data_IF_963829790584
#
_entry.id   IF_963829790584
#
_cell.length_a   1.000
_cell.length_b   1.000
_cell.length_c   1.000
_cell.angle_alpha   90.00
_cell.angle_beta   90.00
_cell.angle_gamma   90.00
#
_symmetry.space_group_name_H-M   'P 1'
#
loop_
_entity.id
_entity.type
_entity.pdbx_description
1 polymer ?
#
# COMPACT_ATOMS: atom_id res chain seq x y z
N UNK A 1 77.20 69.28 99.67
CA UNK A 1 75.96 68.39 99.97
C UNK A 1 75.37 67.95 98.78
N UNK A 2 75.69 67.03 98.26
CA UNK A 2 76.06 66.05 96.85
C UNK A 2 75.57 64.90 97.47
N UNK A 3 75.06 63.76 98.19
CA UNK A 3 75.09 62.50 98.67
C UNK A 3 73.93 62.01 98.55
N UNK A 4 72.74 62.63 98.51
CA UNK A 4 71.68 61.87 98.59
C UNK A 4 70.68 61.47 96.90
N UNK A 5 71.39 62.00 95.94
CA UNK A 5 70.80 61.64 94.88
C UNK A 5 70.98 59.80 93.87
N UNK A 6 72.09 59.30 94.42
CA UNK A 6 72.29 57.72 94.03
C UNK A 6 71.18 56.83 94.94
N UNK A 7 70.52 56.67 95.71
CA UNK A 7 69.93 55.51 96.50
C UNK A 7 68.69 54.90 95.57
N UNK A 8 67.91 56.69 94.96
CA UNK A 8 66.66 56.38 94.08
C UNK A 8 66.82 56.04 92.97
N UNK A 9 68.11 56.20 92.21
CA UNK A 9 68.13 54.96 90.78
C UNK A 9 68.52 53.63 90.75
N UNK A 10 68.57 53.17 91.63
CA UNK A 10 69.32 51.76 92.23
C UNK A 10 67.78 50.57 92.73
N UNK A 11 66.77 51.49 93.21
CA UNK A 11 65.74 50.64 93.27
C UNK A 11 64.57 51.34 91.65
N UNK A 12 64.34 51.87 90.59
CA UNK A 12 63.95 51.97 89.96
C UNK A 12 65.10 51.06 88.60
N UNK A 13 65.71 50.53 88.82
CA UNK A 13 66.53 49.61 87.77
C UNK A 13 66.04 48.43 88.52
N UNK A 14 66.11 48.20 89.65
CA UNK A 14 65.54 46.50 89.93
C UNK A 14 64.08 46.76 89.92
N UNK A 15 63.39 47.39 89.98
CA UNK A 15 61.70 47.33 90.11
C UNK A 15 61.33 46.75 88.30
N UNK A 16 62.10 47.79 87.66
CA UNK A 16 61.97 47.65 85.93
C UNK A 16 62.40 46.72 85.32
N UNK A 17 63.38 45.92 86.58
CA UNK A 17 63.70 43.65 85.62
C UNK A 17 62.82 43.41 86.57
N UNK A 18 61.92 43.37 87.24
CA UNK A 18 60.98 42.44 87.99
C UNK A 18 59.47 42.88 87.05
N UNK A 19 59.29 43.96 86.65
CA UNK A 19 58.02 44.26 85.53
C UNK A 19 58.46 43.36 84.64
N UNK A 20 59.91 43.57 83.56
CA UNK A 20 60.46 42.91 82.22
C UNK A 20 60.51 41.29 82.92
N UNK A 21 60.79 40.98 84.10
CA UNK A 21 60.38 39.30 84.28
C UNK A 21 59.56 38.93 83.78
N UNK A 22 58.51 39.89 84.72
CA UNK A 22 56.66 39.15 84.76
C UNK A 22 56.28 39.17 83.66
N UNK A 23 56.45 40.75 82.74
CA UNK A 23 56.44 40.28 81.42
C UNK A 23 56.95 39.48 80.12
N UNK A 24 57.61 39.14 80.41
CA UNK A 24 58.29 37.80 79.60
C UNK A 24 57.77 36.48 80.02
N UNK A 25 57.42 36.27 81.43
CA UNK A 25 56.40 35.22 81.46
C UNK A 25 55.17 35.26 81.31
N UNK A 26 54.57 36.13 81.28
CA UNK A 26 52.96 36.46 80.77
C UNK A 26 53.14 36.48 79.42
N UNK A 27 53.76 36.76 78.47
CA UNK A 27 53.82 36.55 77.13
C UNK A 27 54.54 35.14 76.78
N UNK A 28 55.12 34.04 77.42
CA UNK A 28 55.70 32.61 77.50
C UNK A 28 54.07 32.18 77.83
N UNK A 29 53.45 32.36 78.66
CA UNK A 29 52.37 31.75 79.02
C UNK A 29 51.15 32.13 78.05
N UNK A 30 50.98 33.11 77.59
CA UNK A 30 49.86 33.81 76.79
C UNK A 30 49.88 32.60 75.49
N UNK A 31 51.63 32.55 74.86
CA UNK A 31 51.96 32.07 73.63
C UNK A 31 51.86 30.79 73.62
N UNK A 32 51.93 29.90 75.41
CA UNK A 32 51.82 28.27 75.04
C UNK A 32 50.40 28.16 75.13
N UNK A 33 49.45 28.85 75.50
CA UNK A 33 48.30 29.01 75.99
C UNK A 33 47.64 29.36 74.14
N UNK A 34 47.99 29.54 73.54
CA UNK A 34 47.54 30.20 71.92
C UNK A 34 47.72 29.12 71.28
N UNK A 35 49.13 28.47 71.72
CA UNK A 35 49.75 27.23 70.62
C UNK A 35 48.89 26.16 71.11
N UNK A 36 48.41 26.03 72.63
CA UNK A 36 47.24 25.06 72.75
C UNK A 36 45.94 25.33 72.37
N UNK A 37 45.60 26.15 72.21
CA UNK A 37 44.59 26.12 71.80
C UNK A 37 44.30 26.20 70.00
N UNK A 38 45.38 26.70 69.51
CA UNK A 38 45.38 26.93 67.73
C UNK A 38 45.18 25.01 67.62
N UNK A 39 46.00 24.43 68.57
CA UNK A 39 46.24 22.50 68.36
C UNK A 39 44.73 22.04 68.52
N UNK A 40 43.95 22.39 69.68
CA UNK A 40 42.94 22.01 69.82
C UNK A 40 41.54 22.40 68.30
N UNK A 41 41.86 23.55 68.17
CA UNK A 41 40.86 24.29 67.21
C UNK A 41 41.21 23.75 66.12
N UNK A 42 42.64 23.17 65.32
CA UNK A 42 42.91 22.01 64.35
C UNK A 42 42.48 21.02 64.66
N UNK A 43 42.08 19.87 65.62
CA UNK A 43 42.03 19.12 65.86
C UNK A 43 40.30 18.76 65.80
N UNK A 44 39.98 19.78 66.26
CA UNK A 44 38.00 19.86 65.74
C UNK A 44 37.70 20.00 64.57
N UNK A 45 38.78 20.90 63.90
CA UNK A 45 38.18 21.14 62.52
C UNK A 45 38.48 20.12 61.61
N UNK A 46 39.68 19.21 61.94
CA UNK A 46 40.00 17.76 61.28
C UNK A 46 38.74 17.14 61.36
N UNK A 47 37.96 16.78 62.67
CA UNK A 47 36.66 15.98 63.07
C UNK A 47 35.70 16.78 62.41
N UNK A 48 36.00 17.76 62.58
CA UNK A 48 34.46 18.55 61.77
C UNK A 48 34.38 18.05 60.23
N UNK A 49 35.75 18.41 60.04
CA UNK A 49 36.20 17.67 58.03
C UNK A 49 36.02 16.52 58.35
N UNK A 50 36.18 15.44 58.90
CA UNK A 50 36.12 14.06 58.25
C UNK A 50 34.62 13.19 58.72
N UNK A 51 33.75 14.10 60.09
CA UNK A 51 32.12 13.63 60.14
C UNK A 51 31.50 14.54 58.85
N UNK A 52 32.04 15.95 58.10
CA UNK A 52 31.41 15.78 56.56
C UNK A 52 31.40 15.12 55.79
N UNK A 53 32.59 14.21 55.57
CA UNK A 53 33.35 13.43 54.40
C UNK A 53 32.23 12.45 55.02
N UNK A 54 31.89 11.87 56.22
CA UNK A 54 31.52 10.46 56.26
C UNK A 54 29.86 11.06 55.82
N UNK A 55 28.86 12.06 56.09
CA UNK A 55 28.24 12.45 56.11
C UNK A 55 27.40 12.32 54.23
N UNK A 56 28.84 13.29 53.50
CA UNK A 56 27.79 13.36 52.06
C UNK A 56 28.85 11.91 51.61
N UNK A 57 29.20 10.80 52.28
CA UNK A 57 29.38 9.73 51.42
C UNK A 57 27.94 8.90 51.99
N UNK A 58 27.85 8.57 53.41
CA UNK A 58 26.18 8.00 53.22
C UNK A 58 25.17 8.75 52.73
N UNK A 59 25.09 9.88 52.40
CA UNK A 59 24.13 10.55 51.65
C UNK A 59 24.38 10.10 50.37
N UNK A 60 25.77 10.17 49.25
CA UNK A 60 25.98 9.29 48.41
C UNK A 60 25.49 8.27 48.33
N UNK A 61 25.77 6.82 49.24
CA UNK A 61 25.75 6.04 48.87
C UNK A 61 23.32 5.43 49.20
N UNK A 62 23.09 6.49 49.92
CA UNK A 62 21.74 6.79 49.74
C UNK A 62 21.24 7.01 48.71
N UNK A 63 21.38 7.64 47.84
CA UNK A 63 20.92 8.18 46.18
C UNK A 63 21.28 7.84 45.07
N UNK A 64 22.62 6.75 45.86
CA UNK A 64 23.33 5.66 44.33
C UNK A 64 22.31 4.28 44.73
N UNK A 65 21.58 4.06 46.07
CA UNK A 65 20.23 3.29 46.06
C UNK A 65 19.39 4.01 45.73
N UNK A 66 18.80 5.14 46.17
CA UNK A 66 17.47 5.69 45.22
C UNK A 66 17.55 5.44 43.95
N UNK A 67 18.44 5.67 43.14
CA UNK A 67 18.71 5.59 41.89
C UNK A 67 18.86 4.36 41.23
N UNK A 68 19.56 3.18 41.74
CA UNK A 68 19.35 1.93 41.42
C UNK A 68 18.04 1.16 41.33
N UNK A 69 17.23 1.66 42.97
CA UNK A 69 15.47 0.94 42.76
C UNK A 69 14.98 1.94 41.74
N UNK A 70 15.12 2.89 41.49
CA UNK A 70 14.56 3.72 40.44
C UNK A 70 14.82 3.01 39.25
N UNK A 71 15.88 2.58 38.70
CA UNK A 71 16.33 2.19 37.79
C UNK A 71 16.44 0.68 37.20
N UNK A 72 16.23 0.22 38.61
CA UNK A 72 15.46 -1.48 38.85
C UNK A 72 13.94 -1.30 38.35
N UNK A 73 13.03 -0.18 38.68
CA UNK A 73 11.53 -0.43 38.58
C UNK A 73 11.35 0.50 37.37
N UNK A 74 12.05 1.07 36.70
CA UNK A 74 11.89 1.44 35.24
C UNK A 74 12.33 0.09 34.61
N UNK A 75 13.22 -0.43 34.71
CA UNK A 75 13.57 -1.58 34.12
C UNK A 75 12.43 -2.98 33.85
N UNK A 76 12.01 -3.11 34.84
CA UNK A 76 10.81 -3.97 35.15
C UNK A 76 9.24 -3.61 34.41
N UNK A 77 9.20 -2.57 34.01
CA UNK A 77 8.33 -1.61 34.00
C UNK A 77 8.52 -1.75 32.27
N UNK A 78 9.30 -1.55 31.50
CA UNK A 78 9.93 -1.74 30.87
C UNK A 78 9.83 -2.97 30.02
N UNK A 79 10.12 -4.30 30.79
CA UNK A 79 9.95 -5.22 31.00
C UNK A 79 8.31 -6.34 30.51
N UNK A 80 7.87 -5.27 31.15
CA UNK A 80 6.62 -5.69 31.16
C UNK A 80 5.71 -4.95 30.38
N UNK A 81 6.00 -3.61 29.69
CA UNK A 81 5.46 -3.40 28.37
C UNK A 81 5.52 -3.81 27.48
N UNK A 82 7.16 -4.33 27.15
CA UNK A 82 7.54 -5.14 25.82
C UNK A 82 6.91 -6.21 26.08
N UNK A 83 6.73 -7.18 26.88
CA UNK A 83 5.85 -8.20 26.75
C UNK A 83 4.45 -7.86 26.63
N UNK A 84 3.57 -6.86 26.78
CA UNK A 84 1.72 -7.07 26.93
C UNK A 84 2.11 -6.49 25.55
N UNK A 85 3.09 -5.59 24.75
CA UNK A 85 3.49 -5.24 23.41
C UNK A 85 3.30 -6.37 22.40
N UNK A 86 4.11 -7.45 22.95
CA UNK A 86 4.43 -8.69 22.32
C UNK A 86 3.08 -9.94 22.34
N UNK A 87 2.45 -9.88 23.39
CA UNK A 87 1.26 -10.54 23.18
C UNK A 87 0.00 -9.62 22.64
N UNK A 88 -0.16 -8.68 22.56
CA UNK A 88 -1.14 -8.19 21.81
C UNK A 88 -1.26 -7.88 20.38
N UNK A 89 0.24 -8.01 19.72
CA UNK A 89 0.69 -7.95 18.55
C UNK A 89 0.32 -9.77 18.06
N UNK A 90 1.24 -10.67 18.97
CA UNK A 90 0.44 -12.02 18.75
C UNK A 90 -0.47 -12.40 18.46
N UNK A 91 -1.65 -11.61 19.69
CA UNK A 91 -3.16 -12.08 19.52
C UNK A 91 -4.25 -11.88 18.21
N UNK A 92 -2.98 -10.65 17.49
CA UNK A 92 -3.39 -9.66 16.60
C UNK A 92 -3.03 -10.50 15.40
N UNK A 93 -1.96 -11.23 15.24
CA UNK A 93 -1.56 -11.54 14.33
C UNK A 93 -1.91 -13.00 14.44
N UNK A 94 -2.46 -13.57 15.15
CA UNK A 94 -3.18 -15.37 15.31
C UNK A 94 -4.39 -14.76 14.24
N UNK A 95 -5.29 -13.84 15.18
CA UNK A 95 -6.55 -13.43 14.85
C UNK A 95 -6.56 -13.44 13.23
N UNK A 96 -5.76 -12.36 12.40
CA UNK A 96 -5.56 -12.30 11.12
C UNK A 96 -5.00 -13.91 10.54
N UNK A 97 -4.40 -14.13 10.77
CA UNK A 97 -4.26 -15.67 10.40
C UNK A 97 -5.40 -16.73 10.10
N UNK A 98 -6.05 -16.75 11.53
CA UNK A 98 -7.37 -17.21 11.73
C UNK A 98 -8.28 -16.93 10.28
N UNK A 99 -8.77 -15.85 10.53
CA UNK A 99 -9.73 -14.90 10.07
C UNK A 99 -9.12 -15.09 8.27
N UNK A 100 -7.63 -15.48 7.78
CA UNK A 100 -7.49 -15.63 6.68
C UNK A 100 -7.41 -16.80 6.33
N UNK A 101 -7.53 -17.98 7.28
CA UNK A 101 -7.15 -19.08 6.75
C UNK A 101 -9.04 -19.40 6.71
N UNK A 102 -10.01 -18.94 7.53
CA UNK A 102 -11.05 -19.23 7.10
C UNK A 102 -11.76 -18.50 5.70
N UNK A 103 -11.66 -17.30 5.25
CA UNK A 103 -11.56 -16.99 3.95
C UNK A 103 -10.53 -17.92 2.72
N UNK A 104 -9.76 -18.41 3.26
CA UNK A 104 -9.40 -19.66 2.53
C UNK A 104 -9.96 -20.36 2.01
N UNK A 105 -10.81 -21.26 3.51
CA UNK A 105 -11.50 -22.55 3.37
C UNK A 105 -13.00 -22.27 2.54
N UNK A 106 -13.65 -21.22 2.67
CA UNK A 106 -14.54 -20.23 2.14
C UNK A 106 -14.78 -20.32 0.49
N UNK A 107 -13.50 -19.73 0.11
CA UNK A 107 -13.03 -19.31 -1.03
C UNK A 107 -13.11 -20.97 -1.98
N UNK A 108 -12.35 -21.84 -1.20
CA UNK A 108 -12.00 -23.55 -1.66
C UNK A 108 -13.81 -24.15 -1.63
N UNK A 109 -14.87 -24.14 -0.99
CA UNK A 109 -16.04 -24.45 -0.84
C UNK A 109 -16.36 -24.67 -2.18
N UNK A 110 -16.55 -23.91 -3.24
CA UNK A 110 -17.06 -24.28 -4.53
C UNK A 110 -16.19 -25.04 -5.47
N UNK A 111 -14.77 -25.30 -5.26
CA UNK A 111 -14.06 -25.90 -5.36
C UNK A 111 -14.23 -27.68 -5.09
N UNK A 112 -14.15 -27.51 -4.07
CA UNK A 112 -14.47 -28.93 -3.72
C UNK A 112 -15.50 -29.24 -3.74
N UNK A 113 -16.63 -28.44 -4.43
CA UNK A 113 -18.01 -29.48 -4.25
C UNK A 113 -17.78 -29.34 -6.05
N UNK A 114 -16.94 -28.96 -6.82
CA UNK A 114 -16.59 -28.94 -8.40
C UNK A 114 -16.17 -30.38 -8.29
N UNK A 115 -15.04 -30.83 -7.56
CA UNK A 115 -14.10 -31.52 -8.03
C UNK A 115 -14.91 -32.85 -6.81
N UNK A 116 -15.80 -32.68 -5.99
CA UNK A 116 -16.90 -34.13 -5.02
C UNK A 116 -18.22 -34.52 -6.71
N UNK A 117 -18.28 -33.68 -7.58
CA UNK A 117 -19.09 -33.74 -8.62
C UNK A 117 -18.64 -34.82 -9.78
N UNK A 118 -17.33 -33.98 -10.06
CA UNK A 118 -16.62 -34.89 -11.07
C UNK A 118 -15.89 -36.30 -10.68
N UNK A 119 -15.44 -36.23 -9.09
CA UNK A 119 -15.63 -37.58 -8.53
C UNK A 119 -16.59 -38.56 -8.82
N UNK A 120 -17.90 -38.02 -8.20
CA UNK A 120 -19.23 -38.66 -8.45
C UNK A 120 -19.35 -39.29 -9.69
N UNK A 121 -19.10 -38.52 -10.95
CA UNK A 121 -19.47 -39.14 -12.31
C UNK A 121 -18.14 -39.41 -12.74
N UNK A 122 -16.93 -39.90 -12.37
CA UNK A 122 -16.04 -40.37 -12.62
C UNK A 122 -16.50 -42.26 -12.22
N UNK A 123 -16.96 -42.11 -10.71
CA UNK A 123 -17.87 -43.27 -10.07
C UNK A 123 -18.92 -43.88 -10.70
N UNK A 124 -19.98 -42.97 -11.24
CA UNK A 124 -20.76 -43.80 -11.99
C UNK A 124 -20.50 -43.94 -13.35
N UNK A 125 -19.38 -43.29 -13.68
CA UNK A 125 -19.13 -43.70 -15.27
C UNK A 125 -18.49 -45.48 -14.83
N UNK A 126 -17.33 -45.46 -14.12
CA UNK A 126 -16.64 -46.60 -13.80
C UNK A 126 -17.65 -47.84 -13.47
N UNK A 127 -18.66 -47.37 -12.68
CA UNK A 127 -19.60 -48.36 -12.53
C UNK A 127 -20.72 -49.24 -13.65
N UNK A 128 -20.84 -48.03 -14.31
CA UNK A 128 -21.84 -47.97 -15.30
C UNK A 128 -21.19 -48.83 -16.81
N UNK A 129 -19.41 -48.63 -16.48
CA UNK A 129 -18.63 -49.69 -17.47
C UNK A 129 -18.38 -51.23 -16.77
N UNK A 130 -18.73 -51.13 -15.37
CA UNK A 130 -18.51 -52.48 -14.79
C UNK A 130 -20.08 -53.19 -14.97
N UNK A 131 -21.03 -52.70 -14.85
CA UNK A 131 -22.29 -53.41 -14.77
C UNK A 131 -22.55 -53.81 -16.40
N UNK A 132 -21.55 -53.20 -17.65
CA UNK A 132 -21.71 -53.24 -18.98
C UNK A 132 -20.83 -54.67 -19.10
N UNK A 133 -19.91 -54.48 -18.48
CA UNK A 133 -18.66 -56.06 -18.78
C UNK A 133 -18.97 -56.83 -18.04
N UNK A 134 -19.96 -56.88 -16.72
CA UNK A 134 -20.45 -58.09 -16.23
C UNK A 134 -21.66 -58.70 -17.37
N UNK A 135 -22.57 -57.82 -17.72
CA UNK A 135 -23.69 -57.93 -18.84
C UNK A 135 -23.03 -58.83 -20.05
N UNK A 136 -21.88 -58.33 -20.46
CA UNK A 136 -21.72 -59.08 -21.73
C UNK A 136 -21.03 -60.27 -21.14
N UNK A 137 -20.07 -60.37 -20.18
CA UNK A 137 -19.20 -62.01 -19.83
C UNK A 137 -20.78 -62.74 -19.88
N UNK A 138 -21.99 -62.54 -19.25
CA UNK A 138 -23.33 -63.78 -18.82
C UNK A 138 -23.66 -63.20 -20.65
N UNK A 139 -23.73 -62.59 -21.16
CA UNK A 139 -24.88 -62.72 -22.79
C UNK A 139 -24.14 -63.85 -23.71
N UNK A 140 -23.34 -64.66 -23.30
CA UNK A 140 -22.83 -65.51 -24.15
C UNK A 140 -24.14 -66.27 -25.00
N UNK A 141 -24.27 -67.13 -25.93
CA UNK A 141 -23.74 -66.54 -27.36
C UNK A 141 -24.17 -64.81 -28.02
N UNK A 142 -24.45 -64.43 -27.68
CA UNK A 142 -25.55 -62.95 -28.09
C UNK A 142 -25.27 -61.57 -28.00
N UNK A 143 -23.59 -62.10 -27.25
CA UNK A 143 -22.92 -60.91 -27.51
C UNK A 143 -23.03 -59.32 -28.42
N UNK A 144 -23.04 -60.28 -29.84
CA UNK A 144 -23.11 -58.80 -30.91
C UNK A 144 -23.95 -57.98 -30.88
N UNK A 145 -25.02 -58.10 -29.98
CA UNK A 145 -26.81 -57.24 -29.50
C UNK A 145 -25.80 -56.05 -29.12
N UNK A 146 -25.57 -56.14 -28.35
CA UNK A 146 -24.97 -55.37 -26.96
C UNK A 146 -23.78 -54.59 -27.23
N UNK A 147 -22.84 -54.83 -28.07
CA UNK A 147 -21.82 -54.81 -28.61
C UNK A 147 -21.73 -53.33 -29.58
N UNK A 148 -23.21 -53.56 -30.35
CA UNK A 148 -23.24 -52.16 -31.31
C UNK A 148 -23.52 -50.94 -30.45
N UNK A 149 -23.85 -50.95 -29.17
CA UNK A 149 -24.43 -49.87 -28.58
C UNK A 149 -23.18 -49.38 -27.81
N UNK A 150 -22.00 -49.58 -27.74
CA UNK A 150 -20.82 -49.60 -27.32
C UNK A 150 -20.49 -48.41 -27.76
N UNK A 151 -20.39 -47.11 -26.74
CA UNK A 151 -20.22 -45.68 -26.81
C UNK A 151 -18.59 -45.94 -27.50
N UNK A 152 -17.86 -46.66 -27.23
CA UNK A 152 -16.05 -46.94 -27.87
C UNK A 152 -16.36 -46.93 -28.99
N UNK A 153 -17.47 -48.13 -29.54
CA UNK A 153 -17.69 -48.72 -31.08
C UNK A 153 -18.57 -47.55 -32.24
N UNK A 154 -19.52 -47.10 -31.17
CA UNK A 154 -20.19 -45.52 -31.85
C UNK A 154 -19.33 -44.70 -32.46
N UNK A 155 -18.32 -44.43 -31.08
CA UNK A 155 -17.23 -43.06 -31.88
C UNK A 155 -16.35 -43.71 -32.79
N UNK A 156 -16.00 -45.03 -32.67
CA UNK A 156 -14.50 -45.42 -33.49
C UNK A 156 -15.78 -45.35 -34.91
N UNK A 157 -17.00 -45.90 -35.24
CA UNK A 157 -17.68 -45.73 -36.22
C UNK A 157 -17.76 -44.37 -36.84
N UNK A 158 -18.48 -43.45 -36.06
CA UNK A 158 -18.95 -41.89 -36.62
C UNK A 158 -16.80 -41.13 -36.61
N UNK A 159 -15.59 -41.41 -36.57
CA UNK A 159 -14.92 -41.31 -36.19
C UNK A 159 -14.24 -41.86 -37.91
N UNK A 160 -14.37 -43.08 -38.08
CA UNK A 160 -14.55 -43.32 -39.72
C UNK A 160 -14.66 -43.01 -40.85
N UNK A 161 -16.10 -42.88 -40.38
CA UNK A 161 -17.37 -42.09 -41.04
C UNK A 161 -17.03 -40.50 -41.72
N UNK A 162 -16.76 -40.12 -40.59
CA UNK A 162 -16.19 -38.12 -40.82
C UNK A 162 -14.99 -38.37 -41.68
N UNK A 163 -14.23 -39.39 -41.00
CA UNK A 163 -12.88 -39.09 -41.71
C UNK A 163 -13.03 -39.72 -43.19
N UNK A 164 -14.08 -40.29 -43.62
CA UNK A 164 -14.04 -41.17 -44.81
C UNK A 164 -14.79 -39.61 -46.03
N UNK A 165 -15.85 -38.75 -45.24
CA UNK A 165 -16.64 -37.91 -45.90
C UNK A 165 -15.50 -36.96 -46.11
N UNK A 166 -14.74 -36.41 -45.04
CA UNK A 166 -14.32 -35.01 -45.05
C UNK A 166 -12.42 -35.33 -45.16
N UNK A 167 -11.68 -36.54 -45.26
CA UNK A 167 -10.77 -36.75 -45.58
C UNK A 167 -10.64 -37.03 -46.76
N UNK A 168 -11.42 -37.34 -47.59
CA UNK A 168 -11.19 -37.61 -49.07
C UNK A 168 -11.20 -36.48 -49.83
N UNK A 169 -10.05 -36.18 -50.27
CA UNK A 169 -9.89 -34.78 -51.33
C UNK A 169 -10.60 -35.39 -52.50
N UNK A 170 -11.99 -34.39 -52.36
CA UNK A 170 -12.64 -34.43 -53.31
C UNK A 170 -12.21 -33.32 -54.92
N UNK A 171 -11.56 -33.39 -55.66
CA UNK A 171 -11.19 -32.52 -56.95
C UNK A 171 -12.61 -31.89 -56.77
N UNK A 172 -12.59 -30.70 -56.32
CA UNK A 172 -13.93 -29.59 -56.89
C UNK A 172 -13.72 -29.36 -57.96
N UNK A 173 -14.46 -29.41 -59.39
CA UNK A 173 -14.29 -28.79 -60.44
C UNK A 173 -14.37 -27.18 -60.14
N UNK A 174 -13.47 -26.23 -60.22
CA UNK A 174 -13.51 -24.85 -60.03
C UNK A 174 -14.86 -24.71 -60.34
N UNK A 175 -15.96 -24.45 -59.70
CA UNK A 175 -17.32 -24.04 -60.34
C UNK A 175 -17.18 -22.29 -60.73
N UNK A 176 -16.19 -21.83 -61.58
CA UNK A 176 -16.73 -20.77 -61.98
C UNK A 176 -17.73 -20.71 -63.07
N UNK A 177 -19.16 -19.71 -62.86
CA UNK A 177 -20.20 -19.66 -64.01
C UNK A 177 -19.70 -18.51 -64.56
N UNK A 178 -19.59 -18.81 -65.64
CA UNK A 178 -19.49 -17.66 -66.43
C UNK A 178 -20.38 -16.91 -66.53
N UNK A 179 -20.60 -16.07 -65.71
CA UNK A 179 -21.69 -14.98 -65.32
C UNK A 179 -21.51 -14.42 -66.79
N UNK A 180 -22.42 -14.29 -68.06
CA UNK A 180 -22.18 -12.97 -68.57
C UNK A 180 -22.32 -11.74 -68.01
N UNK A 181 -21.50 -10.96 -68.06
CA UNK A 181 -21.73 -9.70 -67.10
C UNK A 181 -23.21 -8.87 -67.95
N UNK A 182 -24.00 -8.76 -67.45
CA UNK A 182 -25.46 -7.95 -67.81
C UNK A 182 -25.10 -6.90 -68.60
N UNK A 183 -25.46 -7.04 -69.88
CA UNK A 183 -24.96 -6.11 -70.76
C UNK A 183 -26.15 -4.96 -70.61
N UNK A 184 -25.68 -3.68 -70.20
CA UNK A 184 -26.72 -2.51 -70.04
C UNK A 184 -27.18 -2.07 -70.87
N UNK A 185 -28.21 -1.81 -71.15
CA UNK A 185 -28.91 -1.37 -72.54
C UNK A 185 -28.72 0.16 -72.50
N UNK A 186 -28.22 0.53 -73.70
CA UNK A 186 -27.51 1.78 -74.57
C UNK A 186 -27.78 3.02 -74.14
N UNK A 187 -29.09 3.11 -73.75
CA UNK A 187 -29.46 4.45 -72.75
C UNK A 187 -29.13 4.54 -71.46
N UNK A 188 -29.13 3.03 -71.01
CA UNK A 188 -28.87 3.29 -69.40
C UNK A 188 -27.38 3.53 -69.49
N UNK A 189 -26.51 3.46 -70.60
CA UNK A 189 -24.74 3.75 -70.37
C UNK A 189 -24.81 5.06 -69.89
N UNK A 190 -25.54 6.63 -70.27
CA UNK A 190 -24.90 7.44 -70.03
C UNK A 190 -25.68 7.87 -68.87
N UNK A 191 -26.87 6.93 -68.06
CA UNK A 191 -26.84 6.95 -66.90
C UNK A 191 -25.75 6.71 -65.93
N UNK A 192 -25.71 7.40 -64.42
CA UNK A 192 -24.74 6.64 -63.89
C UNK A 192 -25.19 5.70 -63.09
N UNK A 193 -24.58 4.68 -62.89
CA UNK A 193 -25.09 3.63 -61.65
C UNK A 193 -25.60 4.14 -60.23
N UNK A 194 -26.06 2.87 -59.85
CA UNK A 194 -26.50 3.64 -58.59
C UNK A 194 -25.53 3.44 -57.63
N UNK A 195 -24.62 2.11 -57.56
CA UNK A 195 -23.41 2.54 -56.96
C UNK A 195 -22.26 3.91 -57.10
N UNK A 196 -22.46 4.90 -58.52
CA UNK A 196 -21.89 5.95 -59.07
C UNK A 196 -23.06 6.85 -58.13
N UNK A 197 -23.79 6.53 -58.34
CA UNK A 197 -24.64 7.95 -57.62
C UNK A 197 -24.30 7.44 -55.97
N UNK A 198 -24.74 6.74 -55.27
CA UNK A 198 -24.26 6.28 -53.86
C UNK A 198 -23.08 7.60 -53.44
N UNK A 199 -21.83 6.79 -54.12
CA UNK A 199 -20.21 7.04 -54.07
C UNK A 199 -20.24 8.42 -54.28
N UNK A 200 -20.91 9.22 -55.52
CA UNK A 200 -20.49 11.07 -55.69
C UNK A 200 -21.41 11.63 -54.28
N UNK A 201 -22.74 11.02 -53.99
CA UNK A 201 -23.49 11.36 -52.90
C UNK A 201 -23.06 10.95 -51.41
N UNK A 202 -21.62 10.05 -51.53
CA UNK A 202 -21.30 10.27 -50.17
C UNK A 202 -19.80 11.23 -50.06
N UNK A 203 -19.50 11.15 -51.66
CA UNK A 203 -18.01 12.13 -52.23
C UNK A 203 -18.60 13.48 -51.30
N UNK A 204 -19.92 14.24 -51.92
CA UNK A 204 -20.40 15.34 -51.85
C UNK A 204 -20.75 15.74 -50.23
N UNK A 205 -21.51 14.67 -49.39
CA UNK A 205 -21.64 14.95 -48.09
C UNK A 205 -20.06 15.07 -47.12
N UNK A 206 -19.00 14.48 -47.74
CA UNK A 206 -17.74 14.76 -46.77
C UNK A 206 -16.81 15.50 -47.55
N UNK A 207 -16.99 16.17 -48.41
CA UNK A 207 -16.29 17.49 -48.97
C UNK A 207 -16.20 18.68 -47.98
N UNK A 208 -15.35 18.98 -46.77
CA UNK A 208 -15.30 19.88 -46.02
C UNK A 208 -15.56 21.48 -46.26
N UNK A 209 -15.33 21.69 -47.81
CA UNK A 209 -15.64 23.14 -48.26
C UNK A 209 -16.92 23.00 -48.67
N UNK A 210 -17.66 22.28 -48.85
CA UNK A 210 -19.16 21.90 -49.19
C UNK A 210 -19.88 21.88 -47.68
N UNK A 211 -19.43 20.82 -46.67
CA UNK A 211 -19.92 20.66 -45.65
C UNK A 211 -19.96 21.66 -44.58
N UNK A 212 -19.04 22.46 -44.47
CA UNK A 212 -18.84 23.89 -43.74
C UNK A 212 -20.11 24.81 -44.08
N UNK A 213 -20.22 25.30 -45.88
CA UNK A 213 -21.69 25.76 -46.01
C UNK A 213 -22.87 24.84 -45.49
N UNK A 214 -23.35 24.79 -44.69
CA UNK A 214 -24.43 23.73 -44.05
C UNK A 214 -25.34 24.04 -45.02
N UNK A 215 -26.29 23.32 -45.65
CA UNK A 215 -27.29 23.40 -46.45
C UNK A 215 -27.81 25.13 -46.87
N UNK A 216 -27.24 25.18 -47.94
CA UNK A 216 -27.38 26.78 -48.37
C UNK A 216 -29.26 27.05 -48.46
N UNK A 217 -30.16 27.60 -47.73
CA UNK A 217 -31.25 27.54 -47.90
C UNK A 217 -31.54 27.18 -49.28
N UNK A 218 -32.59 26.49 -49.30
CA UNK A 218 -33.03 25.98 -50.67
C UNK A 218 -34.28 27.58 -50.63
N UNK A 219 -33.89 27.81 -51.67
CA UNK A 219 -35.10 28.76 -51.79
C UNK A 219 -36.56 28.81 -51.79
N UNK A 220 -36.92 27.36 -51.87
CA UNK A 220 -38.13 26.86 -51.25
C UNK A 220 -38.54 26.83 -50.08
N UNK A 221 -37.39 27.04 -49.31
CA UNK A 221 -37.51 26.37 -47.69
C UNK A 221 -37.17 27.62 -46.66
N UNK A 222 -37.54 27.90 -45.84
CA UNK A 222 -37.47 28.73 -44.66
C UNK A 222 -36.04 28.39 -43.77
N UNK A 223 -35.41 29.10 -42.78
CA UNK A 223 -34.58 28.33 -41.68
C UNK A 223 -35.06 27.82 -40.86
N UNK A 224 -35.88 27.18 -40.49
CA UNK A 224 -37.06 26.01 -39.87
C UNK A 224 -37.31 24.78 -40.78
N UNK A 225 -36.72 25.06 -42.12
CA UNK A 225 -37.24 24.00 -42.81
C UNK A 225 -38.79 23.92 -43.39
N UNK A 226 -39.16 24.93 -42.82
CA UNK A 226 -40.78 24.99 -44.05
C UNK A 226 -40.87 25.45 -45.32
N UNK A 227 -41.70 25.10 -46.24
CA UNK A 227 -42.06 25.86 -47.61
C UNK A 227 -42.40 26.97 -47.43
N UNK A 228 -41.81 27.80 -47.98
CA UNK A 228 -42.18 29.27 -48.11
C UNK A 228 -43.04 29.74 -48.63
N UNK A 229 -43.81 30.35 -48.11
CA UNK A 229 -45.51 31.00 -48.91
C UNK A 229 -44.70 31.95 -50.02
N UNK A 230 -44.67 31.44 -51.41
CA UNK A 230 -44.77 32.33 -52.42
C UNK A 230 -45.64 33.50 -52.48
N UNK A 231 -44.88 34.88 -51.93
CA UNK A 231 -45.51 36.19 -52.10
C UNK A 231 -45.13 36.70 -53.73
N UNK A 232 -46.22 36.36 -54.22
CA UNK A 232 -46.37 37.12 -55.51
C UNK A 232 -46.56 38.67 -55.41
N UNK A 233 -45.40 38.90 -55.51
CA UNK A 233 -44.94 40.29 -55.51
C UNK A 233 -45.07 40.70 -57.26
N UNK A 234 -45.81 41.11 -57.92
CA UNK A 234 -45.78 42.01 -59.12
C UNK A 234 -44.80 42.95 -59.56
N UNK A 235 -43.77 42.45 -60.30
CA UNK A 235 -42.75 43.06 -60.39
C UNK A 235 -43.42 44.44 -61.33
N UNK A 236 -43.59 45.49 -60.89
CA UNK A 236 -44.10 46.68 -61.88
C UNK A 236 -43.04 46.25 -63.13
N UNK A 237 -43.78 46.44 -64.01
CA UNK A 237 -42.96 46.63 -65.34
C UNK A 237 -41.96 47.47 -65.52
N UNK A 238 -42.41 48.42 -64.90
CA UNK A 238 -41.37 49.95 -65.25
C UNK A 238 -39.68 49.99 -64.91
N UNK A 239 -39.61 48.78 -63.91
CA UNK A 239 -38.02 48.44 -63.64
C UNK A 239 -37.41 47.86 -64.37
N UNK A 240 -37.83 46.97 -66.11
CA UNK A 240 -37.23 46.22 -66.64
C UNK A 240 -36.36 47.34 -67.63
N UNK A 241 -36.95 47.86 -68.01
CA UNK A 241 -36.43 48.96 -69.35
C UNK A 241 -35.14 49.47 -69.08
N UNK A 242 -34.96 50.46 -67.53
CA UNK A 242 -33.39 50.76 -67.69
C UNK A 242 -32.14 50.08 -67.30
N UNK A 243 -31.81 48.72 -67.58
CA UNK A 243 -30.96 47.53 -67.78
C UNK A 243 -30.32 46.93 -68.88
N UNK A 244 -30.79 47.81 -69.95
CA UNK A 244 -29.65 47.47 -71.45
C UNK A 244 -28.75 48.44 -71.40
#
# INVERSE_FOLDING_TARGET
MADQKVATRSFKKMAGKIVTAQKIVDVVVTTRRDVIRTKKEAKEEGENVLRRKQQTQVIKHSENTRLHDFRRKQYAAMRIQKAWRNHKMRSFAILLTAKQAVHKMRMRQGADEFHKQIAALTIQLAWRKYIRRKLLQSLAPNKRQLRMWDPELIAMKQRALVSQIYGEQIAAPFWHPNMLRPQRPYWTKLAPSSAALSYNFAIDQYHPLVAKKGSMPSPFLDEKGYPKEFIWQMIDEEELQDSE
#
